data_IF_536749440476
#
_entry.id   IF_536749440476
#
_cell.length_a   1.000
_cell.length_b   1.000
_cell.length_c   1.000
_cell.angle_alpha   90.00
_cell.angle_beta   90.00
_cell.angle_gamma   90.00
#
_symmetry.space_group_name_H-M   'P 1'
#
loop_
_entity.id
_entity.type
_entity.pdbx_description
1 polymer ?
#
# COMPACT_ATOMS: atom_id res chain seq x y z
N UNK A 1 -6.53 7.76 -7.11
CA UNK A 1 -5.37 7.29 -7.18
C UNK A 1 -4.98 5.95 -7.37
N UNK A 2 -4.10 5.26 -7.69
CA UNK A 2 -3.69 4.28 -8.21
C UNK A 2 -3.10 3.07 -6.61
N UNK A 3 -3.95 2.12 -6.59
CA UNK A 3 -3.82 1.04 -5.62
C UNK A 3 -3.52 -0.27 -5.86
N UNK A 4 -2.69 -0.25 -5.38
CA UNK A 4 -1.72 -2.03 -5.45
C UNK A 4 -1.57 -3.24 -5.09
N UNK A 5 -2.41 -4.05 -4.52
CA UNK A 5 -1.86 -5.16 -3.51
C UNK A 5 -1.13 -6.15 -3.88
N UNK A 6 0.27 -6.22 -2.95
CA UNK A 6 0.92 -7.54 -3.58
C UNK A 6 0.46 -8.71 -4.08
N UNK A 7 0.79 -9.38 -4.88
CA UNK A 7 0.43 -10.91 -4.82
C UNK A 7 1.47 -11.85 -4.28
N UNK A 8 1.59 -13.11 -4.00
CA UNK A 8 2.30 -13.63 -3.50
C UNK A 8 3.44 -13.85 -4.71
N UNK A 9 3.57 -13.94 -5.60
CA UNK A 9 4.69 -13.85 -6.17
C UNK A 9 5.59 -12.35 -6.76
N UNK A 10 4.97 -11.27 -6.05
CA UNK A 10 5.52 -10.09 -6.01
C UNK A 10 6.56 -10.07 -5.06
N UNK A 11 7.92 -9.04 -5.60
CA UNK A 11 9.12 -9.00 -4.37
C UNK A 11 8.85 -7.36 -3.64
N UNK A 12 8.76 -7.27 -2.47
CA UNK A 12 9.17 -6.19 -1.55
C UNK A 12 10.22 -6.28 -1.30
N UNK A 13 11.05 -5.40 -1.07
CA UNK A 13 12.25 -5.07 -0.34
C UNK A 13 12.44 -3.35 -0.09
N UNK A 14 13.48 -3.12 1.07
CA UNK A 14 13.93 -1.92 1.18
C UNK A 14 15.45 -1.84 0.52
N UNK A 15 15.54 -0.86 -0.84
CA UNK A 15 16.90 -0.56 -0.99
C UNK A 15 18.06 -0.16 -0.43
N UNK A 16 18.75 -0.43 -0.03
CA UNK A 16 19.56 0.26 1.01
C UNK A 16 20.43 1.76 0.40
N UNK A 17 20.81 2.69 0.89
CA UNK A 17 21.73 3.80 0.76
C UNK A 17 22.56 3.14 -0.37
N UNK A 18 22.93 3.63 -1.89
CA UNK A 18 24.22 3.29 -2.83
C UNK A 18 24.46 4.67 -3.29
N UNK A 19 25.64 4.96 -2.67
CA UNK A 19 26.55 6.36 -3.22
C UNK A 19 25.49 7.32 -2.94
N UNK A 20 25.35 8.13 -3.62
CA UNK A 20 23.97 9.40 -3.90
C UNK A 20 22.82 9.22 -4.00
N UNK A 21 22.43 7.78 -4.10
CA UNK A 21 21.03 7.49 -4.06
C UNK A 21 20.75 6.94 -2.71
N UNK A 22 19.18 7.70 -2.44
CA UNK A 22 18.33 7.37 -0.67
C UNK A 22 18.35 5.90 -1.01
N UNK A 23 17.70 5.76 0.54
CA UNK A 23 17.04 4.59 0.64
C UNK A 23 15.89 4.23 -0.22
N UNK A 24 15.16 3.00 -0.59
CA UNK A 24 14.00 3.22 -1.13
C UNK A 24 12.92 1.90 -1.09
N UNK A 25 11.70 2.03 -0.98
CA UNK A 25 10.93 0.86 -0.40
C UNK A 25 10.91 0.89 -2.34
N UNK A 26 11.09 -0.77 -2.49
CA UNK A 26 11.56 -1.68 -4.58
C UNK A 26 9.83 -2.09 -4.02
N UNK A 27 9.00 -2.01 -4.90
CA UNK A 27 8.44 -3.39 -5.36
C UNK A 27 8.55 -3.58 -6.97
N UNK A 28 8.38 -5.15 -6.98
CA UNK A 28 8.60 -5.77 -8.21
C UNK A 28 8.03 -6.54 -8.50
N UNK A 29 6.64 -6.31 -9.65
CA UNK A 29 5.00 -6.66 -9.86
C UNK A 29 5.59 -7.70 -11.14
N UNK A 30 6.05 -8.26 -11.45
CA UNK A 30 6.57 -9.30 -12.45
C UNK A 30 7.15 -8.59 -14.05
N UNK A 31 6.60 -6.86 -14.05
CA UNK A 31 6.77 -6.45 -15.38
C UNK A 31 6.70 -4.95 -14.79
N UNK A 32 6.68 -4.44 -13.71
CA UNK A 32 6.65 -3.14 -13.09
C UNK A 32 7.02 -3.35 -11.91
N UNK A 33 8.15 -2.14 -11.92
CA UNK A 33 8.82 -1.21 -10.85
C UNK A 33 8.42 -0.07 -10.44
N UNK A 34 7.86 -0.54 -8.96
CA UNK A 34 7.72 0.49 -8.34
C UNK A 34 8.55 1.12 -7.06
N UNK A 35 9.24 2.26 -7.06
CA UNK A 35 9.65 2.82 -6.28
C UNK A 35 9.85 3.91 -6.15
N UNK A 36 9.70 3.99 -4.21
CA UNK A 36 9.21 5.24 -3.65
C UNK A 36 10.58 5.32 -2.44
N UNK A 37 11.40 6.46 -2.89
CA UNK A 37 12.41 6.76 -2.25
C UNK A 37 11.67 7.15 -0.65
N UNK A 38 12.33 6.97 0.51
CA UNK A 38 12.11 6.61 1.71
C UNK A 38 11.92 8.16 2.62
N UNK A 39 12.37 9.31 1.85
CA UNK A 39 12.31 10.55 2.25
C UNK A 39 10.98 11.27 1.86
N UNK A 40 10.38 10.29 0.49
CA UNK A 40 9.18 10.67 -0.08
C UNK A 40 8.09 10.47 0.19
N UNK A 41 7.68 8.73 1.21
CA UNK A 41 6.45 8.49 1.70
C UNK A 41 6.06 9.19 2.38
N UNK A 42 4.48 9.51 2.20
CA UNK A 42 3.66 10.29 2.87
C UNK A 42 3.05 9.60 4.00
N UNK A 43 3.07 8.28 3.91
CA UNK A 43 2.14 8.01 5.31
C UNK A 43 1.91 6.56 5.07
N UNK A 44 2.22 5.61 6.31
CA UNK A 44 2.23 4.25 6.27
C UNK A 44 0.62 4.08 7.22
N UNK A 45 -0.22 3.32 7.11
CA UNK A 45 -1.16 2.80 7.89
C UNK A 45 -1.78 1.36 7.39
N UNK A 46 -2.22 0.78 8.64
CA UNK A 46 -2.43 -0.77 8.46
C UNK A 46 -4.18 -0.65 8.40
N UNK A 47 -4.53 -0.98 7.19
CA UNK A 47 -5.75 -1.32 6.88
C UNK A 47 -6.40 -2.54 7.17
N UNK A 48 -7.74 -2.45 7.35
CA UNK A 48 -7.92 -3.85 7.91
C UNK A 48 -9.12 -4.20 6.59
N UNK A 49 -9.54 -5.77 6.70
CA UNK A 49 -10.15 -6.51 5.64
C UNK A 49 -10.09 -5.83 4.05
N UNK A 50 -8.86 -5.65 3.71
CA UNK A 50 -8.88 -5.59 2.52
C UNK A 50 -8.89 -6.34 1.10
N UNK A 51 -10.12 -6.15 0.44
CA UNK A 51 -10.68 -7.00 -0.39
C UNK A 51 -10.03 -6.81 -2.28
N UNK A 52 -9.38 -6.20 -2.12
CA UNK A 52 -8.57 -6.17 -3.62
C UNK A 52 -8.89 -7.50 -4.44
N UNK A 53 -9.86 -7.85 -4.81
CA UNK A 53 -9.90 -8.96 -5.90
C UNK A 53 -9.71 -9.96 -5.41
N UNK A 54 -9.57 -10.15 -4.09
CA UNK A 54 -9.47 -11.30 -3.13
C UNK A 54 -10.66 -11.75 -2.79
N UNK A 55 -10.89 -13.24 -2.51
CA UNK A 55 -12.42 -14.06 -2.18
C UNK A 55 -12.28 -13.58 -0.69
N UNK A 56 -11.32 -13.29 -0.36
CA UNK A 56 -10.97 -13.48 1.14
C UNK A 56 -10.39 -12.16 1.44
N UNK A 57 -10.96 -11.49 2.70
CA UNK A 57 -10.03 -10.35 3.09
C UNK A 57 -9.16 -10.51 3.80
N UNK A 58 -7.94 -9.34 3.96
CA UNK A 58 -6.72 -9.53 4.07
C UNK A 58 -6.25 -8.02 4.94
N UNK A 59 -5.18 -8.19 5.74
CA UNK A 59 -4.78 -6.69 6.70
C UNK A 59 -3.35 -6.66 5.89
N UNK A 60 -3.35 -5.25 5.25
CA UNK A 60 -2.30 -4.70 5.10
C UNK A 60 -1.68 -3.82 5.22
N UNK A 61 -0.20 -3.97 5.47
CA UNK A 61 0.21 -2.48 5.54
C UNK A 61 0.04 -1.77 4.17
N UNK A 62 -0.61 -0.23 4.02
CA UNK A 62 -0.54 0.37 2.92
C UNK A 62 0.79 1.45 3.15
N UNK A 63 1.60 1.36 2.39
CA UNK A 63 2.30 2.40 1.90
C UNK A 63 1.81 3.60 1.30
N UNK A 64 1.81 4.60 1.24
CA UNK A 64 1.60 6.08 0.55
C UNK A 64 2.74 7.08 0.21
N UNK A 65 3.07 6.72 -1.11
CA UNK A 65 3.90 7.35 -2.05
C UNK A 65 3.57 8.17 -2.98
N UNK A 66 4.53 8.74 -3.82
CA UNK A 66 4.82 9.08 -5.66
C UNK A 66 5.63 8.28 -5.92
N UNK A 67 5.31 7.44 -6.81
CA UNK A 67 6.44 6.74 -7.30
C UNK A 67 7.09 7.53 -8.24
N UNK A 68 8.64 7.33 -8.20
CA UNK A 68 9.82 7.81 -8.53
C UNK A 68 9.86 7.82 -9.84
N UNK A 69 9.32 6.70 -10.70
CA UNK A 69 9.53 6.13 -12.07
C UNK A 69 8.40 7.08 -12.95
N UNK A 70 7.46 6.90 -12.57
CA UNK A 70 6.51 7.54 -13.04
C UNK A 70 5.61 8.80 -12.77
N UNK A 71 6.42 9.42 -11.69
CA UNK A 71 5.99 10.55 -10.85
C UNK A 71 4.46 10.58 -10.62
N UNK A 72 3.85 9.43 -10.17
CA UNK A 72 2.12 9.46 -9.89
C UNK A 72 2.11 9.07 -8.37
N UNK A 73 1.11 9.44 -7.52
CA UNK A 73 0.76 9.04 -6.42
C UNK A 73 -0.18 7.57 -6.31
N UNK A 74 0.67 6.69 -5.71
CA UNK A 74 0.60 5.33 -5.54
C UNK A 74 0.16 4.72 -4.03
N UNK A 75 -0.62 3.82 -3.73
CA UNK A 75 -0.75 2.83 -2.38
C UNK A 75 -0.33 1.68 -2.72
N UNK A 76 0.87 1.31 -2.26
CA UNK A 76 0.79 -0.45 -2.33
C UNK A 76 1.00 -0.53 -0.66
N UNK A 77 -0.17 -2.01 -0.84
CA UNK A 77 -0.99 -2.81 0.05
C UNK A 77 -0.14 -3.97 0.09
N UNK A 78 0.91 -4.17 1.04
CA UNK A 78 1.60 -4.80 2.07
C UNK A 78 0.68 -5.92 2.71
N UNK A 79 0.33 -7.08 2.09
CA UNK A 79 -0.08 -8.21 3.11
C UNK A 79 0.60 -8.60 4.47
N UNK A 80 -0.15 -8.31 5.34
CA UNK A 80 0.62 -8.46 6.88
C UNK A 80 1.30 -10.25 6.82
N UNK A 81 0.46 -11.24 6.44
CA UNK A 81 0.61 -12.59 6.50
C UNK A 81 1.30 -13.13 5.55
N UNK A 82 2.36 -12.35 4.80
CA UNK A 82 3.58 -12.64 3.76
C UNK A 82 4.71 -12.87 4.51
N UNK A 83 5.25 -14.01 3.87
CA UNK A 83 6.96 -14.17 4.19
C UNK A 83 7.53 -12.28 3.97
N UNK A 84 8.55 -12.53 4.87
CA UNK A 84 9.51 -11.18 5.34
C UNK A 84 8.65 -9.96 5.45
N UNK A 85 7.80 -10.14 6.05
CA UNK A 85 6.58 -8.86 6.03
C UNK A 85 7.76 -8.38 7.39
N UNK A 86 7.36 -9.10 8.19
CA UNK A 86 7.99 -8.15 9.63
C UNK A 86 9.44 -7.60 9.73
N UNK A 87 10.00 -8.58 8.76
CA UNK A 87 11.80 -8.19 8.52
C UNK A 87 11.57 -6.69 8.13
N UNK A 88 10.87 -6.49 6.47
CA UNK A 88 10.52 -5.57 5.61
C UNK A 88 9.80 -4.30 6.41
N UNK A 89 9.08 -4.81 7.42
CA UNK A 89 8.52 -3.32 8.02
C UNK A 89 9.22 -3.45 9.24
N UNK A 90 10.50 -3.78 9.94
CA UNK A 90 11.06 -2.84 11.07
C UNK A 90 12.33 -2.70 10.26
N UNK A 91 12.83 -2.86 8.93
CA UNK A 91 13.70 -2.41 8.35
C UNK A 91 13.07 -1.19 7.77
N UNK A 92 11.90 -0.90 7.27
CA UNK A 92 11.33 0.42 7.00
C UNK A 92 11.03 1.05 8.50
N UNK A 93 10.82 0.86 9.27
CA UNK A 93 10.31 1.30 10.77
C UNK A 93 12.02 1.97 11.22
N UNK A 94 13.25 1.57 10.85
CA UNK A 94 14.37 2.25 11.09
C UNK A 94 14.53 3.25 10.70
N UNK A 95 14.48 3.12 9.14
CA UNK A 95 14.84 4.47 8.14
C UNK A 95 13.68 5.74 8.40
N UNK A 96 12.06 4.92 8.49
CA UNK A 96 11.32 6.17 9.19
C UNK A 96 10.86 5.58 10.17
N UNK A 97 11.41 6.21 11.60
CA UNK A 97 10.81 5.54 12.78
C UNK A 97 8.98 6.42 12.79
N UNK A 98 9.07 7.69 12.86
CA UNK A 98 8.39 8.68 12.56
C UNK A 98 6.82 8.68 11.88
N UNK A 99 6.74 7.35 10.86
CA UNK A 99 5.66 6.60 10.31
C UNK A 99 5.02 5.34 10.82
N UNK A 100 6.20 4.97 12.02
CA UNK A 100 5.84 4.28 12.58
C UNK A 100 5.30 4.35 14.13
N UNK A 101 5.63 5.91 14.77
CA UNK A 101 5.19 6.00 16.14
C UNK A 101 3.68 5.66 16.82
N UNK A 102 2.63 6.28 15.70
CA UNK A 102 1.89 6.11 16.14
C UNK A 102 0.60 5.56 14.43
N UNK A 103 1.28 4.18 14.23
CA UNK A 103 0.37 3.42 13.15
C UNK A 103 -0.97 3.20 12.60
N UNK A 104 -1.56 4.67 11.97
CA UNK A 104 -3.19 4.32 12.32
C UNK A 104 -3.92 2.95 12.10
N UNK A 105 -4.91 2.51 12.94
CA UNK A 105 -5.42 1.82 12.22
C UNK A 105 -6.84 1.79 11.05
N UNK A 106 -7.44 1.51 10.14
CA UNK A 106 -8.91 1.96 9.62
C UNK A 106 -8.91 0.31 8.54
N UNK A 107 -10.41 0.29 8.89
CA UNK A 107 -11.31 -0.64 8.27
C UNK A 107 -11.17 -0.37 6.49
N UNK A 108 -10.97 -0.86 6.05
CA UNK A 108 -11.17 -0.92 4.55
C UNK A 108 -12.74 -1.01 3.61
N UNK A 109 -13.08 0.59 3.74
CA UNK A 109 -14.09 0.62 3.41
C UNK A 109 -14.37 0.79 1.91
N UNK A 110 -14.61 -0.23 0.95
CA UNK A 110 -14.62 0.21 -0.76
C UNK A 110 -16.33 1.27 -0.47
N UNK A 111 -16.17 2.54 -1.28
CA UNK A 111 -17.41 2.57 -1.55
C UNK A 111 -18.09 1.78 -2.69
N UNK A 112 -18.60 0.56 -2.08
CA UNK A 112 -20.06 -0.07 -3.09
C UNK A 112 -21.03 0.75 -3.65
N UNK A 113 -20.66 0.68 -4.78
CA UNK A 113 -21.66 1.40 -5.69
C UNK A 113 -23.32 0.58 -5.42
N UNK A 114 -24.15 1.80 -4.70
CA UNK A 114 -25.36 1.54 -4.04
C UNK A 114 -25.99 0.86 -5.33
N UNK A 115 -25.98 0.05 -5.53
CA UNK A 115 -26.94 -1.19 -6.74
C UNK A 115 -28.53 -0.90 -6.36
N UNK A 116 -29.06 0.16 -5.13
CA UNK A 116 -30.12 0.41 -4.91
C UNK A 116 -30.59 0.93 -6.05
N UNK A 117 -30.99 0.18 -7.31
CA UNK A 117 -31.41 0.87 -8.60
C UNK A 117 -33.19 1.69 -7.52
N UNK A 118 -33.30 2.27 -6.93
CA UNK A 118 -34.12 3.15 -6.56
C UNK A 118 -34.08 4.15 -7.66
N UNK A 119 -34.89 3.63 -8.50
CA UNK A 119 -35.57 4.88 -9.57
C UNK A 119 -36.59 5.77 -8.74
N UNK A 120 -36.42 6.82 -8.74
CA UNK A 120 -37.04 8.32 -8.17
C UNK A 120 -38.30 8.42 -9.12
N UNK A 121 -39.32 7.59 -8.53
CA UNK A 121 -40.57 7.56 -9.06
C UNK A 121 -40.87 8.35 -7.74
N UNK A 122 -41.30 9.82 -7.79
CA UNK A 122 -42.64 10.42 -7.33
C UNK A 122 -43.86 10.47 -8.36
N UNK A 123 -44.35 9.04 -7.53
CA UNK A 123 -46.01 9.16 -7.66
C UNK A 123 -46.58 10.93 -7.27
N UNK A 124 -47.32 11.01 -7.82
CA UNK A 124 -48.18 12.36 -7.27
C UNK A 124 -49.13 11.84 -6.37
#
# INVERSE_FOLDING_TARGET
MKRYMLLPEDTIELLPQDGEAECAVSVFCERTLILFPCSKIESVLLLRNVREDRRKPEDCLCIRARDALFDAPQEVLVPIHRDGFEKFRAELAAVRPELFGQLPEQEDVRETCDQTGSHLHRHK
#
